data_IF_117361662357
#
_entry.id   IF_117361662357
#
_cell.length_a   1.000
_cell.length_b   1.000
_cell.length_c   1.000
_cell.angle_alpha   90.00
_cell.angle_beta   90.00
_cell.angle_gamma   90.00
#
_symmetry.space_group_name_H-M   'P 1'
#
loop_
_entity.id
_entity.type
_entity.pdbx_description
1 polymer ?
#
# COMPACT_ATOMS: atom_id res chain seq x y z
N UNK A 1 75.73 -1.30 21.98
CA UNK A 1 74.25 -0.26 22.84
C UNK A 1 73.45 -0.99 21.11
N UNK A 2 73.98 -1.85 20.52
CA UNK A 2 72.84 -2.30 19.47
C UNK A 2 71.85 -3.96 19.64
N UNK A 3 72.21 -4.66 20.53
CA UNK A 3 71.57 -6.14 20.51
C UNK A 3 70.24 -5.54 21.10
N UNK A 4 70.08 -4.49 21.90
CA UNK A 4 68.17 -4.47 22.60
C UNK A 4 67.51 -3.72 21.88
N UNK A 5 67.89 -2.70 20.40
CA UNK A 5 67.21 -2.44 19.27
C UNK A 5 66.38 -3.60 18.55
N UNK A 6 67.68 -4.82 18.21
CA UNK A 6 67.19 -5.61 16.96
C UNK A 6 65.92 -6.66 17.88
N UNK A 7 65.96 -6.92 18.97
CA UNK A 7 64.82 -7.47 19.93
C UNK A 7 63.56 -7.08 19.80
N UNK A 8 63.26 -5.75 20.07
CA UNK A 8 62.62 -4.47 20.03
C UNK A 8 61.85 -5.26 18.72
N UNK A 9 62.56 -4.82 17.81
CA UNK A 9 61.37 -4.77 16.26
C UNK A 9 61.32 -6.27 15.84
N UNK A 10 61.84 -7.10 16.87
CA UNK A 10 61.75 -8.49 15.94
C UNK A 10 59.99 -8.73 16.54
N UNK A 11 60.16 -8.40 17.65
CA UNK A 11 58.89 -8.56 18.82
C UNK A 11 57.80 -8.03 18.19
N UNK A 12 57.79 -6.52 17.61
CA UNK A 12 56.93 -5.53 17.02
C UNK A 12 56.37 -6.45 15.84
N UNK A 13 57.62 -6.93 14.99
CA UNK A 13 57.12 -7.41 13.36
C UNK A 13 56.47 -9.15 13.70
N UNK A 14 56.37 -9.65 14.94
CA UNK A 14 55.76 -10.81 14.62
C UNK A 14 54.36 -11.29 15.61
N UNK A 15 54.20 -9.51 16.27
CA UNK A 15 52.85 -9.05 16.59
C UNK A 15 52.04 -8.58 15.45
N UNK A 16 52.88 -7.95 14.73
CA UNK A 16 51.57 -7.23 13.56
C UNK A 16 51.60 -8.06 12.42
N UNK A 17 52.06 -9.27 12.23
CA UNK A 17 51.69 -10.27 11.34
C UNK A 17 50.77 -11.36 11.49
N UNK A 18 50.50 -11.53 13.11
CA UNK A 18 50.06 -12.29 13.94
C UNK A 18 48.24 -11.93 14.07
N UNK A 19 48.19 -10.33 14.52
CA UNK A 19 46.85 -10.04 14.58
C UNK A 19 46.02 -10.09 13.72
N UNK A 20 46.30 -9.99 12.37
CA UNK A 20 45.55 -10.09 11.29
C UNK A 20 45.42 -11.62 10.87
N UNK A 21 46.35 -11.89 11.07
CA UNK A 21 46.00 -13.99 10.90
C UNK A 21 44.38 -14.44 11.25
N UNK A 22 44.77 -14.11 12.67
CA UNK A 22 43.45 -14.27 13.72
C UNK A 22 42.61 -13.88 13.74
N UNK A 23 42.56 -12.60 13.22
CA UNK A 23 41.59 -11.53 12.39
C UNK A 23 40.71 -12.58 11.44
N UNK A 24 41.44 -13.47 10.38
CA UNK A 24 40.71 -14.07 9.18
C UNK A 24 40.38 -15.35 10.01
N UNK A 25 40.36 -15.95 10.83
CA UNK A 25 40.37 -17.35 11.64
C UNK A 25 39.01 -17.11 12.27
N UNK A 26 38.68 -15.97 12.56
CA UNK A 26 37.30 -15.81 13.14
C UNK A 26 36.17 -15.33 12.46
N UNK A 27 35.97 -15.04 10.71
CA UNK A 27 35.07 -15.19 9.95
C UNK A 27 35.39 -16.39 9.30
N UNK A 28 34.55 -17.31 9.84
CA UNK A 28 33.81 -18.74 9.42
C UNK A 28 33.10 -18.42 7.50
N UNK A 29 33.49 -18.96 6.83
CA UNK A 29 33.23 -18.69 5.13
C UNK A 29 31.56 -18.19 5.77
N UNK A 30 30.89 -17.29 5.40
CA UNK A 30 29.83 -16.68 5.16
C UNK A 30 29.09 -17.35 4.44
N UNK A 31 27.63 -17.97 5.19
CA UNK A 31 27.03 -19.18 4.13
C UNK A 31 26.85 -18.23 2.76
N UNK A 32 26.77 -19.17 1.64
CA UNK A 32 26.78 -19.35 0.11
C UNK A 32 25.43 -18.22 -0.01
N UNK A 33 25.86 -16.76 -0.29
CA UNK A 33 24.32 -15.84 -0.40
C UNK A 33 23.76 -16.15 -1.29
N UNK A 34 22.71 -16.42 -1.18
CA UNK A 34 21.35 -16.62 -2.02
C UNK A 34 21.48 -16.41 -3.26
N UNK A 35 21.27 -16.89 -4.43
CA UNK A 35 21.53 -15.99 -5.95
C UNK A 35 20.29 -14.96 -5.42
N UNK A 36 20.37 -13.74 -5.85
CA UNK A 36 19.33 -13.00 -6.00
C UNK A 36 18.47 -12.70 -6.90
N UNK A 37 18.51 -13.67 -7.81
CA UNK A 37 17.76 -14.36 -9.01
C UNK A 37 17.08 -15.56 -8.68
N UNK A 38 17.44 -16.32 -7.60
CA UNK A 38 16.73 -17.34 -7.05
C UNK A 38 15.59 -16.85 -6.97
N UNK A 39 14.10 -16.84 -6.66
CA UNK A 39 13.25 -16.35 -5.88
C UNK A 39 12.78 -17.91 -4.87
N UNK A 40 12.95 -17.70 -4.06
CA UNK A 40 12.96 -18.93 -2.40
C UNK A 40 11.99 -19.39 -2.83
N UNK A 41 11.59 -20.97 -3.12
CA UNK A 41 10.51 -21.91 -3.40
C UNK A 41 9.18 -21.52 -2.62
N UNK A 42 8.83 -20.80 -1.40
CA UNK A 42 8.04 -20.64 -0.84
C UNK A 42 7.57 -19.47 -1.69
N UNK A 43 8.26 -18.72 -1.69
CA UNK A 43 7.76 -17.05 -2.31
C UNK A 43 6.91 -17.30 -4.04
N UNK A 44 6.91 -18.71 -4.36
CA UNK A 44 6.27 -19.15 -5.73
C UNK A 44 4.60 -19.01 -5.50
N UNK A 45 4.17 -19.54 -4.26
CA UNK A 45 2.83 -19.26 -4.29
C UNK A 45 2.53 -18.27 -3.27
N UNK A 46 2.89 -17.15 -3.35
CA UNK A 46 3.02 -16.04 -2.79
C UNK A 46 2.83 -14.89 -3.15
N UNK A 47 1.74 -14.05 -3.29
CA UNK A 47 0.78 -12.77 -3.94
C UNK A 47 -0.17 -12.19 -3.79
N UNK A 48 -0.09 -11.22 -4.58
CA UNK A 48 -2.17 -11.29 -4.79
C UNK A 48 -2.51 -10.83 -6.07
N UNK A 49 -3.30 -11.44 -6.52
CA UNK A 49 -4.56 -11.58 -7.49
C UNK A 49 -5.33 -10.91 -7.48
N UNK A 50 -5.31 -9.45 -7.89
CA UNK A 50 -6.37 -8.47 -7.99
C UNK A 50 -7.24 -9.01 -8.51
N UNK A 51 -8.57 -9.28 -7.51
CA UNK A 51 -9.82 -9.27 -7.65
C UNK A 51 -11.22 -8.38 -7.59
N UNK A 52 -10.74 -7.09 -8.27
CA UNK A 52 -11.87 -6.21 -8.45
C UNK A 52 -13.23 -6.14 -9.27
N UNK A 53 -14.39 -6.14 -7.90
CA UNK A 53 -15.35 -6.26 -8.40
C UNK A 53 -15.87 -7.79 -7.93
N UNK A 54 -15.35 -8.74 -7.21
CA UNK A 54 -15.45 -10.03 -6.12
C UNK A 54 -16.12 -9.29 -5.57
N UNK A 55 -17.12 -10.59 -4.88
CA UNK A 55 -18.07 -10.40 -3.72
C UNK A 55 -17.53 -11.51 -2.63
N UNK A 56 -17.12 -10.63 -1.55
CA UNK A 56 -16.53 -11.49 -0.29
C UNK A 56 -17.51 -11.74 0.33
N UNK A 57 -17.48 -13.31 0.85
CA UNK A 57 -18.41 -14.33 1.34
C UNK A 57 -18.77 -13.91 2.90
N UNK A 58 -20.29 -13.11 2.69
CA UNK A 58 -20.10 -12.36 3.71
C UNK A 58 -20.72 -12.64 5.40
N UNK A 59 -20.57 -14.19 4.95
CA UNK A 59 -21.14 -15.52 5.99
C UNK A 59 -20.34 -15.63 6.61
N UNK A 60 -19.14 -15.95 6.68
CA UNK A 60 -18.10 -16.44 6.94
C UNK A 60 -17.88 -16.01 8.40
N UNK A 61 -17.34 -17.10 9.54
CA UNK A 61 -17.52 -16.71 10.89
C UNK A 61 -16.27 -16.07 11.58
N UNK A 62 -15.92 -15.23 12.29
CA UNK A 62 -14.95 -14.96 12.94
C UNK A 62 -14.91 -15.07 14.41
N UNK A 63 -14.05 -14.76 15.49
CA UNK A 63 -14.10 -14.60 16.66
C UNK A 63 -13.51 -12.79 16.83
N UNK A 64 -14.41 -11.83 17.14
CA UNK A 64 -14.15 -10.64 17.37
C UNK A 64 -12.96 -10.41 18.70
N UNK A 65 -12.51 -9.58 19.05
CA UNK A 65 -11.80 -9.09 20.01
C UNK A 65 -12.43 -9.35 21.03
N UNK A 66 -13.67 -9.15 21.82
CA UNK A 66 -14.04 -9.58 23.06
C UNK A 66 -14.97 -11.36 23.09
N UNK A 67 -14.17 -11.93 21.87
CA UNK A 67 -14.12 -13.37 21.84
C UNK A 67 -15.59 -13.77 21.45
N UNK A 68 -16.65 -12.77 20.57
CA UNK A 68 -17.87 -13.47 20.49
C UNK A 68 -17.94 -13.88 19.07
N UNK A 69 -18.57 -14.50 18.65
CA UNK A 69 -18.74 -15.03 17.36
C UNK A 69 -19.40 -13.78 16.49
N UNK A 70 -18.97 -13.83 15.44
CA UNK A 70 -19.55 -12.77 14.07
C UNK A 70 -18.95 -13.38 13.02
N UNK A 71 -20.20 -12.49 12.40
CA UNK A 71 -19.93 -13.17 10.50
C UNK A 71 -19.37 -11.43 10.02
N UNK A 72 -18.41 -11.87 9.38
CA UNK A 72 -17.66 -10.85 8.80
C UNK A 72 -19.09 -9.46 8.06
N UNK A 73 -19.63 -10.08 7.46
CA UNK A 73 -20.93 -9.39 7.00
C UNK A 73 -21.13 -8.60 7.81
N UNK A 74 -21.18 -8.39 9.38
CA UNK A 74 -21.67 -7.53 10.53
C UNK A 74 -21.32 -6.06 10.36
N UNK A 75 -19.95 -5.94 9.54
CA UNK A 75 -18.98 -4.88 9.62
C UNK A 75 -19.65 -4.32 8.56
N UNK A 76 -20.38 -4.48 7.74
CA UNK A 76 -20.63 -3.95 6.37
C UNK A 76 -21.87 -3.03 6.37
N UNK A 77 -22.39 -1.74 7.24
CA UNK A 77 -23.44 -1.21 7.34
C UNK A 77 -23.63 -0.19 6.44
N UNK A 78 -23.42 -0.13 5.61
CA UNK A 78 -24.01 0.67 4.59
C UNK A 78 -22.50 1.78 4.29
N UNK A 79 -21.37 1.31 4.83
CA UNK A 79 -19.95 2.17 4.81
C UNK A 79 -18.96 1.27 4.31
N UNK A 80 -18.22 1.80 3.55
CA UNK A 80 -16.93 1.19 2.93
C UNK A 80 -16.45 0.65 4.11
N UNK A 81 -15.21 -0.54 3.80
CA UNK A 81 -14.59 -0.98 4.39
C UNK A 81 -12.98 -0.96 4.47
N UNK A 82 -12.22 -0.99 4.72
CA UNK A 82 -10.98 -0.98 4.80
C UNK A 82 -10.20 -1.90 5.75
N UNK A 83 -10.15 -2.86 4.81
CA UNK A 83 -10.03 -4.35 5.09
C UNK A 83 -8.27 -4.94 5.19
N UNK A 84 -7.69 -5.51 6.35
CA UNK A 84 -6.17 -5.99 5.80
C UNK A 84 -6.19 -7.45 6.59
N UNK A 85 -5.20 -8.26 5.91
CA UNK A 85 -5.12 -9.17 6.06
C UNK A 85 -3.59 -9.35 6.78
N UNK A 86 -3.60 -9.97 8.04
CA UNK A 86 -2.30 -10.04 8.91
C UNK A 86 -2.44 -10.90 9.62
N UNK A 87 -1.07 -11.33 10.70
CA UNK A 87 -0.76 -12.25 11.69
C UNK A 87 -0.28 -11.19 13.29
N UNK A 88 -1.36 -11.65 13.96
CA UNK A 88 -0.70 -10.88 15.23
C UNK A 88 0.51 -10.66 15.74
N UNK A 89 1.12 -11.98 15.63
CA UNK A 89 2.36 -12.49 15.99
C UNK A 89 3.80 -11.68 15.66
N UNK A 90 3.18 -11.31 14.52
CA UNK A 90 3.84 -10.93 12.92
C UNK A 90 5.18 -10.06 13.65
N UNK A 91 6.50 -10.20 13.70
CA UNK A 91 7.94 -9.78 13.84
C UNK A 91 8.16 -8.33 13.13
N UNK A 92 7.86 -8.42 11.94
CA UNK A 92 8.03 -7.03 10.81
C UNK A 92 7.23 -6.99 9.99
N UNK A 93 6.65 -7.25 9.12
CA UNK A 93 5.47 -7.10 7.87
C UNK A 93 3.99 -6.34 8.19
N UNK A 94 3.95 -7.48 8.73
CA UNK A 94 2.33 -7.23 9.02
C UNK A 94 2.05 -6.07 10.29
N UNK A 95 3.13 -5.60 10.69
CA UNK A 95 3.23 -4.54 11.26
C UNK A 95 3.43 -3.34 11.12
N UNK A 96 4.18 -3.35 9.97
CA UNK A 96 4.71 -2.19 8.77
C UNK A 96 3.47 -1.98 8.25
N UNK A 97 2.43 -2.84 7.39
CA UNK A 97 1.31 -2.58 6.83
C UNK A 97 0.27 -1.84 7.75
N UNK A 98 0.06 -1.98 9.12
CA UNK A 98 -0.95 -1.98 9.46
C UNK A 98 -0.43 -0.43 10.56
N UNK A 99 0.74 -0.01 10.58
CA UNK A 99 1.05 1.17 11.20
C UNK A 99 1.15 2.39 9.10
N UNK A 100 1.61 1.58 8.35
CA UNK A 100 0.93 2.42 7.20
C UNK A 100 -0.33 2.98 6.93
N UNK A 101 -1.33 2.07 7.32
CA UNK A 101 -2.88 1.79 6.98
C UNK A 101 -3.34 2.89 8.27
N UNK A 102 -2.50 2.59 9.26
CA UNK A 102 -3.05 3.81 10.44
C UNK A 102 -2.81 4.92 10.13
N UNK A 103 -1.84 5.64 9.75
CA UNK A 103 -0.79 6.48 9.61
C UNK A 103 -1.42 7.25 8.08
N UNK A 104 -2.03 6.45 7.26
CA UNK A 104 -2.62 7.15 6.21
C UNK A 104 -3.61 7.71 6.68
N UNK A 105 -4.51 6.79 7.42
CA UNK A 105 -5.84 6.98 7.90
C UNK A 105 -6.41 8.30 8.90
N UNK A 106 -5.02 7.91 9.85
CA UNK A 106 -5.15 9.22 10.59
C UNK A 106 -4.97 10.55 10.19
N UNK A 107 -4.65 10.93 8.37
CA UNK A 107 -4.64 12.02 8.27
C UNK A 107 -5.91 12.26 7.31
N UNK A 108 -6.86 11.63 6.73
CA UNK A 108 -7.94 11.62 6.21
C UNK A 108 -8.50 12.75 6.93
N UNK A 109 -10.00 13.31 6.68
CA UNK A 109 -10.61 13.92 7.24
C UNK A 109 -11.86 12.61 7.58
N UNK A 110 -12.03 11.88 7.32
CA UNK A 110 -12.70 10.79 7.38
C UNK A 110 -12.80 9.87 8.81
N UNK A 111 -13.49 9.65 9.59
CA UNK A 111 -13.39 8.83 10.45
C UNK A 111 -14.14 7.37 10.58
N UNK A 112 -13.31 6.73 10.96
CA UNK A 112 -13.24 5.26 11.46
C UNK A 112 -14.69 5.01 12.55
N UNK A 113 -15.77 4.27 11.93
CA UNK A 113 -16.79 3.62 13.06
C UNK A 113 -17.96 5.06 12.39
N UNK A 114 -17.74 6.28 11.45
CA UNK A 114 -18.81 7.11 10.93
C UNK A 114 -18.36 7.30 9.62
N UNK A 115 -17.50 7.12 8.71
CA UNK A 115 -17.26 7.37 7.55
C UNK A 115 -16.91 5.34 6.62
N UNK A 116 -16.57 5.18 7.58
CA UNK A 116 -15.62 4.09 7.22
C UNK A 116 -15.57 2.97 8.29
N UNK A 117 -15.17 1.73 8.09
CA UNK A 117 -14.87 0.54 9.27
C UNK A 117 -13.48 0.04 8.86
N UNK A 118 -12.79 -0.58 10.17
CA UNK A 118 -11.23 -0.84 9.89
C UNK A 118 -11.64 -2.20 10.41
N UNK A 119 -11.10 -3.25 9.32
CA UNK A 119 -11.50 -4.78 9.95
C UNK A 119 -9.72 -5.22 9.41
N UNK A 120 -9.70 -5.74 10.35
CA UNK A 120 -7.86 -6.73 10.56
C UNK A 120 -8.64 -8.00 10.77
N UNK A 121 -8.03 -9.05 9.82
CA UNK A 121 -8.33 -10.27 10.16
C UNK A 121 -6.94 -10.90 10.15
N UNK A 122 -6.96 -11.52 11.39
CA UNK A 122 -5.85 -12.83 11.02
C UNK A 122 -5.75 -13.99 9.94
N UNK A 123 -4.50 -14.01 9.85
CA UNK A 123 -4.39 -15.22 8.51
C UNK A 123 -3.83 -16.17 9.74
N UNK A 124 -3.55 -16.33 10.60
CA UNK A 124 -2.79 -17.37 11.81
C UNK A 124 -4.03 -17.94 12.25
N UNK A 125 -4.68 -19.09 12.24
CA UNK A 125 -5.70 -19.54 13.27
C UNK A 125 -5.60 -20.26 14.74
N UNK A 126 -3.64 -19.97 14.99
CA UNK A 126 -3.38 -19.87 16.29
C UNK A 126 -3.64 -18.78 17.29
N UNK A 127 -3.72 -17.36 16.56
CA UNK A 127 -4.08 -15.93 16.87
C UNK A 127 -5.54 -16.23 17.86
N UNK A 128 -5.16 -15.74 19.70
CA UNK A 128 -6.17 -15.64 20.54
C UNK A 128 -6.77 -14.16 20.29
N UNK A 129 -8.16 -13.90 20.22
CA UNK A 129 -9.11 -12.99 20.54
C UNK A 129 -8.43 -11.55 21.58
N UNK A 130 -7.60 -12.65 22.80
CA UNK A 130 -6.93 -11.57 23.58
C UNK A 130 -5.94 -11.22 22.71
N UNK A 131 -5.08 -11.74 21.54
CA UNK A 131 -4.00 -10.81 21.24
C UNK A 131 -4.43 -10.01 20.20
N UNK A 132 -5.92 -10.02 19.35
CA UNK A 132 -6.33 -9.32 18.40
C UNK A 132 -6.95 -8.15 19.50
N UNK A 133 -7.49 -8.16 20.83
CA UNK A 133 -7.60 -6.80 21.43
C UNK A 133 -6.67 -5.97 21.88
N UNK A 134 -5.53 -6.72 22.10
CA UNK A 134 -3.96 -5.87 22.57
C UNK A 134 -3.57 -5.04 21.26
N UNK A 135 -3.97 -5.87 19.99
CA UNK A 135 -3.45 -4.71 18.82
C UNK A 135 -4.50 -3.84 18.70
N UNK A 136 -6.05 -4.00 18.56
CA UNK A 136 -6.84 -2.72 18.54
C UNK A 136 -6.59 -1.84 19.55
N UNK A 137 -6.26 -2.25 20.87
CA UNK A 137 -6.11 -0.84 21.66
C UNK A 137 -4.78 -0.44 21.50
N UNK A 138 -3.88 -0.72 20.78
CA UNK A 138 -2.62 -0.05 20.39
C UNK A 138 -3.11 0.38 18.95
N UNK A 139 -3.55 -0.07 18.13
CA UNK A 139 -3.55 0.60 16.87
C UNK A 139 -4.96 1.90 16.89
N UNK A 140 -6.03 1.48 17.70
CA UNK A 140 -6.78 2.83 17.65
C UNK A 140 -6.13 3.97 18.66
N UNK A 141 -5.06 4.11 20.10
CA UNK A 141 -4.40 4.71 20.42
C UNK A 141 -3.25 5.51 19.62
N UNK A 142 -2.76 5.04 18.32
CA UNK A 142 -1.81 5.27 17.50
C UNK A 142 -3.22 6.11 16.23
N UNK A 143 -3.70 5.66 16.25
CA UNK A 143 -5.01 6.65 15.23
C UNK A 143 -4.97 7.96 16.06
N UNK A 144 -5.14 8.01 17.68
CA UNK A 144 -5.55 9.15 18.49
C UNK A 144 -6.59 10.06 18.01
N UNK A 145 -8.07 9.20 17.46
CA UNK A 145 -9.30 10.14 17.41
C UNK A 145 -9.93 9.73 18.25
N UNK A 146 -10.73 10.33 19.08
CA UNK A 146 -12.17 10.08 20.34
C UNK A 146 -12.75 9.67 19.82
N UNK A 147 -13.62 8.62 20.22
CA UNK A 147 -14.93 7.96 19.96
C UNK A 147 -14.87 6.91 18.50
N UNK A 148 -13.85 6.79 18.35
CA UNK A 148 -13.75 5.77 16.94
C UNK A 148 -13.08 4.21 17.04
N UNK A 149 -12.54 3.78 18.14
CA UNK A 149 -12.48 2.78 18.28
C UNK A 149 -13.58 1.68 18.13
N UNK A 150 -14.95 2.11 18.19
CA UNK A 150 -16.33 1.58 17.64
C UNK A 150 -16.23 0.69 16.03
N UNK A 151 -15.17 1.90 15.28
CA UNK A 151 -14.37 1.58 13.72
C UNK A 151 -13.60 0.45 13.69
N UNK A 152 -13.49 0.13 14.97
CA UNK A 152 -12.20 -0.91 14.49
C UNK A 152 -12.28 -2.10 14.68
N UNK A 153 -12.06 -2.71 14.06
CA UNK A 153 -12.03 -4.80 14.24
C UNK A 153 -11.05 -5.67 13.94
N UNK A 154 -10.60 -6.48 14.99
CA UNK A 154 -9.43 -7.19 14.91
C UNK A 154 -10.50 -8.63 15.31
N UNK A 155 -9.95 -9.55 13.78
CA UNK A 155 -10.56 -10.85 13.89
C UNK A 155 -9.93 -11.98 13.86
N UNK A 156 -10.09 -13.01 14.73
CA UNK A 156 -9.39 -14.19 14.65
C UNK A 156 -10.45 -15.30 14.21
N UNK A 157 -9.80 -16.04 13.54
CA UNK A 157 -10.38 -17.34 13.11
C UNK A 157 -9.68 -18.24 12.92
N UNK A 158 -10.67 -19.87 12.49
CA UNK A 158 -10.32 -21.22 12.05
C UNK A 158 -9.69 -21.02 9.97
N UNK A 159 -9.08 -21.49 9.92
CA UNK A 159 -8.93 -21.93 8.81
C UNK A 159 -9.96 -21.76 7.79
N UNK A 160 -10.97 -22.81 7.97
CA UNK A 160 -12.20 -22.65 7.37
C UNK A 160 -12.72 -21.90 7.04
N UNK A 161 -12.39 -20.47 7.57
CA UNK A 161 -13.11 -19.07 7.55
C UNK A 161 -12.10 -18.30 6.86
N UNK A 162 -10.86 -18.32 7.41
CA UNK A 162 -9.92 -17.66 6.73
C UNK A 162 -9.26 -17.60 5.11
N UNK A 163 -9.29 -19.17 4.87
CA UNK A 163 -9.05 -19.16 3.28
C UNK A 163 -9.80 -18.67 2.74
N UNK A 164 -11.14 -19.33 2.94
CA UNK A 164 -12.48 -18.76 1.71
C UNK A 164 -12.16 -16.64 1.60
N UNK A 165 -11.72 -16.10 2.59
CA UNK A 165 -11.68 -14.93 2.37
C UNK A 165 -10.47 -14.54 1.89
N UNK A 166 -9.38 -14.94 2.55
CA UNK A 166 -7.70 -14.97 1.59
C UNK A 166 -8.32 -14.96 -0.14
N UNK A 167 -8.77 -16.33 -0.05
CA UNK A 167 -9.06 -16.93 -2.10
C UNK A 167 -9.65 -15.50 -2.70
N UNK A 168 -10.92 -14.83 -1.53
CA UNK A 168 -11.76 -13.97 -2.50
C UNK A 168 -10.97 -12.78 -2.73
N UNK A 169 -10.23 -12.37 -1.94
CA UNK A 169 -9.09 -11.40 -2.36
C UNK A 169 -7.84 -11.69 -3.07
N UNK A 170 -7.86 -12.97 -3.32
CA UNK A 170 -6.85 -13.01 -4.26
C UNK A 170 -5.77 -13.22 -3.37
N UNK A 171 -5.46 -13.23 -1.89
CA UNK A 171 -4.39 -13.43 -1.42
C UNK A 171 -3.89 -14.52 -0.98
N UNK A 172 -2.78 -14.74 -1.10
CA UNK A 172 -1.89 -16.13 -1.42
C UNK A 172 -0.71 -15.78 -0.37
N UNK A 173 -0.68 -16.67 0.57
CA UNK A 173 -0.12 -16.81 1.65
C UNK A 173 0.78 -18.48 2.21
N UNK A 174 1.88 -18.26 2.08
CA UNK A 174 2.60 -19.75 2.83
C UNK A 174 3.40 -19.55 4.45
N UNK A 175 2.87 -20.79 4.85
CA UNK A 175 3.51 -21.08 6.06
C UNK A 175 5.03 -21.68 6.12
N UNK A 176 5.97 -20.75 6.45
CA UNK A 176 7.42 -21.34 6.54
C UNK A 176 7.73 -21.94 8.03
N UNK A 177 7.27 -23.37 7.88
CA UNK A 177 7.97 -23.90 9.05
C UNK A 177 9.15 -24.51 10.21
N UNK A 178 10.63 -23.47 9.28
CA UNK A 178 11.59 -23.41 9.51
C UNK A 178 11.98 -22.28 10.18
N UNK A 179 11.16 -20.85 9.73
CA UNK A 179 10.95 -19.57 9.92
C UNK A 179 9.85 -19.29 11.00
N UNK A 180 8.85 -20.34 11.28
CA UNK A 180 7.53 -20.73 12.27
C UNK A 180 6.83 -19.16 11.71
N UNK A 181 6.83 -18.82 10.30
CA UNK A 181 6.20 -17.47 10.21
C UNK A 181 5.21 -17.63 8.77
N UNK A 182 4.37 -16.92 8.35
CA UNK A 182 3.83 -16.91 7.27
C UNK A 182 4.76 -15.70 6.46
N UNK A 183 4.91 -16.31 5.04
CA UNK A 183 4.91 -15.81 3.93
C UNK A 183 4.11 -15.23 3.10
N UNK A 184 3.55 -13.65 3.03
CA UNK A 184 2.93 -12.64 2.68
C UNK A 184 3.54 -11.58 1.99
N UNK A 185 2.29 -11.35 0.60
CA UNK A 185 2.21 -10.00 0.51
C UNK A 185 1.61 -9.09 1.35
N UNK A 186 2.04 -7.82 0.92
CA UNK A 186 1.46 -6.64 1.59
C UNK A 186 0.76 -5.47 1.05
N UNK A 187 -0.79 -5.45 1.64
CA UNK A 187 -1.70 -5.07 1.02
C UNK A 187 -2.80 -4.74 2.16
N UNK A 188 -3.59 -3.33 1.59
CA UNK A 188 -4.52 -3.39 2.10
C UNK A 188 -5.82 -3.38 1.31
N UNK A 189 -7.39 -3.47 1.40
CA UNK A 189 -8.14 -3.67 0.64
C UNK A 189 -9.16 -2.51 0.80
N UNK A 190 -9.72 -1.91 0.17
CA UNK A 190 -11.08 -0.87 -0.03
C UNK A 190 -12.03 -1.64 -0.44
N UNK A 191 -13.15 -1.95 0.26
CA UNK A 191 -14.85 -2.88 0.05
C UNK A 191 -15.77 -2.04 0.16
N UNK A 192 -16.67 -2.31 -0.64
CA UNK A 192 -17.70 -1.75 -0.68
C UNK A 192 -18.78 -1.76 0.30
N UNK A 193 -19.90 -1.18 1.09
CA UNK A 193 -20.77 -1.25 1.72
C UNK A 193 -21.53 -3.01 0.95
N UNK A 194 -21.81 -2.84 0.26
CA UNK A 194 -22.14 -4.75 -0.18
C UNK A 194 -21.23 -5.49 -0.10
N UNK A 195 -19.95 -5.41 0.06
CA UNK A 195 -18.86 -6.52 0.61
C UNK A 195 -18.23 -7.03 -0.77
N UNK A 196 -18.48 -5.84 -2.06
CA UNK A 196 -17.47 -6.49 -3.21
C UNK A 196 -16.47 -5.40 -3.10
N UNK A 197 -15.20 -5.89 -3.39
CA UNK A 197 -13.44 -5.65 -3.54
C UNK A 197 -13.59 -4.60 -4.32
N UNK A 198 -13.55 -3.05 -4.44
CA UNK A 198 -13.09 -2.30 -4.82
C UNK A 198 -12.05 -1.79 -5.15
N UNK A 199 -11.01 -1.68 -4.41
CA UNK A 199 -9.41 -1.53 -4.65
C UNK A 199 -8.88 -2.52 -3.81
N UNK A 200 -7.61 -2.16 -4.18
CA UNK A 200 -6.32 -2.48 -3.85
C UNK A 200 -5.61 -1.39 -3.63
N UNK A 201 -4.29 -1.33 -2.27
CA UNK A 201 -3.10 -0.62 -1.84
C UNK A 201 -2.42 -1.65 -1.48
N UNK A 202 -1.81 -1.50 -2.77
CA UNK A 202 -0.06 -2.77 -2.43
C UNK A 202 1.04 -2.22 -1.80
N UNK A 203 1.67 -2.77 -1.29
CA UNK A 203 3.14 -2.44 -0.48
C UNK A 203 2.60 -1.79 1.14
N UNK A 204 3.33 -1.28 1.94
CA UNK A 204 3.18 -0.75 3.23
C UNK A 204 3.10 0.81 3.35
N UNK A 205 3.50 1.43 2.25
CA UNK A 205 2.86 2.86 2.43
C UNK A 205 1.78 3.39 1.32
N UNK A 206 1.00 3.59 2.17
CA UNK A 206 -0.42 4.15 1.84
C UNK A 206 -0.46 5.43 1.42
N UNK A 207 -0.29 6.05 0.35
CA UNK A 207 -0.64 7.90 0.14
C UNK A 207 -2.03 8.01 0.22
N UNK A 208 -2.18 8.78 1.51
CA UNK A 208 -3.81 9.75 1.92
C UNK A 208 -4.22 9.51 0.52
N UNK A 209 -3.92 10.51 -0.08
CA UNK A 209 -4.53 10.74 -1.58
C UNK A 209 -5.32 9.30 -1.71
N UNK A 210 -4.73 8.36 -2.10
CA UNK A 210 -5.01 7.16 -3.28
C UNK A 210 -5.88 6.40 -1.99
N UNK A 211 -5.95 6.65 -0.85
CA UNK A 211 -6.48 5.84 0.36
C UNK A 211 -8.30 6.32 0.43
N UNK A 212 -7.88 8.06 0.05
CA UNK A 212 -9.07 8.79 0.32
C UNK A 212 -10.11 8.53 -1.06
N UNK A 213 -9.78 8.28 -2.27
CA UNK A 213 -10.02 8.26 -3.62
C UNK A 213 -10.72 6.84 -3.47
N UNK A 214 -10.19 5.68 -3.23
CA UNK A 214 -10.39 4.28 -3.07
C UNK A 214 -11.52 4.36 -1.77
N UNK A 215 -11.87 5.01 -0.95
CA UNK A 215 -13.18 5.07 -0.17
C UNK A 215 -14.20 5.93 -0.55
N UNK A 216 -13.92 6.97 -1.43
CA UNK A 216 -15.03 7.85 -1.68
C UNK A 216 -15.92 7.09 -3.07
N UNK A 217 -14.89 6.24 -3.55
CA UNK A 217 -15.25 5.66 -5.28
C UNK A 217 -16.01 4.54 -4.64
N UNK A 218 -15.64 3.27 -3.29
CA UNK A 218 -16.27 2.68 -2.37
C UNK A 218 -17.68 2.78 -2.00
N UNK A 219 -17.61 4.15 -1.40
CA UNK A 219 -18.58 4.80 -0.87
C UNK A 219 -20.16 4.55 -2.14
N UNK A 220 -19.96 4.64 -3.76
CA UNK A 220 -20.39 5.18 -4.56
C UNK A 220 -20.85 6.25 -4.66
N UNK A 221 -19.86 7.63 -4.47
CA UNK A 221 -19.44 8.70 -3.82
C UNK A 221 -20.37 9.58 -2.67
N UNK A 222 -21.07 8.33 -2.47
CA UNK A 222 -21.17 8.95 -0.60
C UNK A 222 -20.42 9.75 0.49
N UNK A 223 -19.05 9.59 0.00
CA UNK A 223 -18.12 10.23 0.88
C UNK A 223 -17.70 11.00 -0.32
N UNK A 224 -17.31 12.37 0.17
CA UNK A 224 -16.49 13.23 -0.78
C UNK A 224 -16.81 14.33 -1.54
N UNK A 225 -15.96 15.20 -1.83
CA UNK A 225 -16.59 16.44 -2.38
C UNK A 225 -16.45 16.87 -3.71
N UNK A 226 -16.98 17.53 -4.68
CA UNK A 226 -17.01 17.69 -6.23
C UNK A 226 -15.42 17.68 -6.56
N UNK A 227 -14.72 18.13 -5.69
CA UNK A 227 -12.77 17.82 -5.81
C UNK A 227 -12.47 16.50 -6.33
N UNK A 228 -12.81 15.65 -5.21
CA UNK A 228 -12.86 14.22 -5.86
C UNK A 228 -13.55 13.56 -6.41
N UNK A 229 -14.64 13.96 -6.79
CA UNK A 229 -15.21 13.22 -7.95
C UNK A 229 -14.50 13.73 -8.86
N UNK A 230 -14.09 14.85 -9.41
CA UNK A 230 -13.22 15.29 -10.68
C UNK A 230 -11.70 14.80 -10.38
N UNK A 231 -11.44 14.45 -9.70
CA UNK A 231 -10.17 13.71 -10.04
C UNK A 231 -10.14 12.11 -9.57
N UNK A 232 -11.47 11.37 -9.28
CA UNK A 232 -11.61 9.98 -9.96
C UNK A 232 -11.82 10.40 -11.33
N UNK A 233 -12.36 11.23 -12.21
CA UNK A 233 -12.88 10.80 -13.09
C UNK A 233 -11.25 11.02 -14.12
N UNK A 234 -10.31 11.85 -13.61
CA UNK A 234 -8.89 12.28 -14.00
C UNK A 234 -7.99 10.81 -13.91
N UNK A 235 -8.38 10.30 -12.77
CA UNK A 235 -7.32 9.12 -12.12
C UNK A 235 -7.86 7.91 -12.33
N UNK A 236 -9.20 7.54 -13.04
CA UNK A 236 -8.87 6.08 -13.56
C UNK A 236 -8.18 5.69 -14.18
N UNK A 237 -7.39 5.18 -13.78
CA UNK A 237 -5.70 4.55 -14.15
C UNK A 237 -6.32 3.00 -14.17
N UNK A 238 -6.79 2.42 -15.30
CA UNK A 238 -6.95 0.46 -14.93
C UNK A 238 -5.59 -0.22 -14.58
N UNK A 239 -5.19 -0.60 -13.01
CA UNK A 239 -3.97 -1.76 -13.38
C UNK A 239 -4.00 -2.37 -14.39
N UNK A 240 -4.62 -3.54 -14.61
CA UNK A 240 -4.93 -4.45 -15.45
C UNK A 240 -4.42 -4.12 -16.31
N UNK A 241 -5.08 -3.14 -17.28
CA UNK A 241 -4.26 -2.56 -18.57
C UNK A 241 -3.41 -1.62 -18.70
N UNK A 242 -2.64 -1.31 -17.61
CA UNK A 242 -1.61 -0.22 -17.42
C UNK A 242 -2.25 1.15 -18.11
N UNK A 243 -3.42 1.39 -18.52
CA UNK A 243 -3.89 2.20 -19.38
C UNK A 243 -4.59 3.64 -18.67
N UNK A 244 -4.78 4.32 -18.87
CA UNK A 244 -5.63 5.71 -18.80
C UNK A 244 -7.08 5.37 -19.32
N UNK A 245 -8.28 5.48 -18.71
CA UNK A 245 -9.45 4.87 -19.13
C UNK A 245 -9.19 5.90 -20.94
N UNK A 246 -10.35 5.68 -21.13
CA UNK A 246 -10.61 6.27 -22.65
C UNK A 246 -11.27 7.23 -22.80
N UNK A 247 -11.78 7.58 -21.66
CA UNK A 247 -12.35 9.32 -21.14
C UNK A 247 -11.61 10.11 -20.93
N UNK A 248 -9.96 9.80 -19.37
CA UNK A 248 -9.04 10.56 -20.10
C UNK A 248 -8.34 11.01 -21.15
N UNK A 249 -7.91 9.61 -21.90
CA UNK A 249 -7.18 9.86 -23.08
C UNK A 249 -7.87 10.92 -24.33
N UNK A 250 -9.25 10.94 -24.32
CA UNK A 250 -10.29 11.72 -25.04
C UNK A 250 -10.03 12.99 -24.46
N UNK A 251 -10.14 12.97 -23.53
CA UNK A 251 -10.15 14.62 -22.66
C UNK A 251 -8.65 15.51 -22.71
N UNK A 252 -7.61 14.21 -22.67
CA UNK A 252 -6.19 15.28 -23.24
C UNK A 252 -5.93 15.11 -24.76
N UNK A 253 -6.68 14.40 -25.35
CA UNK A 253 -6.69 14.70 -26.82
C UNK A 253 -7.58 16.00 -27.35
N UNK A 254 -8.92 16.09 -26.69
CA UNK A 254 -9.38 17.62 -26.79
C UNK A 254 -8.67 18.82 -26.31
N UNK A 255 -7.92 18.53 -24.88
CA UNK A 255 -7.16 19.59 -24.40
C UNK A 255 -5.94 19.79 -25.48
N UNK A 256 -5.15 19.23 -26.33
CA UNK A 256 -3.81 19.13 -26.74
C UNK A 256 -4.25 20.07 -28.35
N UNK A 257 -5.86 19.67 -29.03
CA UNK A 257 -6.31 20.10 -30.00
C UNK A 257 -6.60 21.41 -29.82
N UNK A 258 -7.15 22.07 -28.64
CA UNK A 258 -7.73 23.39 -28.39
C UNK A 258 -6.13 24.26 -27.87
N UNK A 259 -5.62 23.66 -27.04
CA UNK A 259 -4.47 24.74 -27.17
C UNK A 259 -3.76 25.10 -28.53
N UNK A 260 -3.76 24.09 -29.34
CA UNK A 260 -3.13 23.62 -30.90
C UNK A 260 -4.02 24.75 -31.66
N UNK A 261 -5.21 24.69 -31.78
CA UNK A 261 -6.13 26.11 -32.29
C UNK A 261 -6.34 27.27 -31.70
N UNK A 262 -5.60 27.15 -30.65
CA UNK A 262 -5.69 28.82 -29.96
C UNK A 262 -4.31 28.87 -30.47
N UNK A 263 -3.26 28.34 -30.50
CA UNK A 263 -1.82 29.25 -30.86
C UNK A 263 -2.10 29.55 -32.14
N UNK A 264 -2.49 28.57 -32.66
CA UNK A 264 -2.59 28.61 -34.47
C UNK A 264 -3.17 30.01 -34.56
N UNK A 265 -4.49 30.21 -34.42
CA UNK A 265 -5.46 31.43 -34.41
C UNK A 265 -4.47 32.65 -33.99
N UNK A 266 -4.21 32.79 -32.72
CA UNK A 266 -3.50 33.97 -32.25
C UNK A 266 -2.39 33.98 -33.10
N UNK A 267 -1.42 33.04 -33.43
CA UNK A 267 -0.17 33.59 -34.61
C UNK A 267 -0.71 34.33 -35.74
N UNK A 268 -1.62 33.40 -36.22
CA UNK A 268 -2.32 33.90 -37.88
C UNK A 268 -3.04 35.34 -37.82
N UNK A 269 -3.61 35.33 -36.35
CA UNK A 269 -4.22 37.03 -36.06
C UNK A 269 -2.90 37.74 -35.80
N UNK A 270 -1.84 37.80 -35.57
CA UNK A 270 -0.62 38.54 -34.43
C UNK A 270 -0.11 38.70 -36.43
N UNK A 271 0.04 37.97 -37.21
CA UNK A 271 0.98 38.16 -38.53
C UNK A 271 0.06 38.69 -39.52
N UNK A 272 -1.12 38.57 -39.36
CA UNK A 272 -2.25 39.60 -40.29
C UNK A 272 -2.50 41.14 -39.68
N UNK A 273 -2.32 41.30 -38.54
CA UNK A 273 -2.02 42.91 -37.73
C UNK A 273 -1.09 43.29 -38.38
N UNK A 274 -0.02 42.31 -38.19
CA UNK A 274 1.58 43.10 -38.82
C UNK A 274 1.49 43.71 -40.15
N UNK A 275 0.75 42.80 -40.87
CA UNK A 275 1.10 42.89 -42.12
C UNK A 275 0.10 43.66 -42.51
N UNK A 276 -1.12 44.51 -41.95
CA UNK A 276 -1.93 45.29 -42.20
C UNK A 276 -1.18 46.68 -41.68
N UNK A 277 -0.52 46.90 -40.67
CA UNK A 277 0.03 48.10 -40.23
C UNK A 277 1.57 47.66 -41.24
N UNK A 278 1.92 47.14 -41.52
CA UNK A 278 3.07 47.38 -42.56
C UNK A 278 2.44 47.92 -43.74
N UNK A 279 1.37 47.69 -44.22
CA UNK A 279 0.86 48.01 -45.61
C UNK A 279 0.25 49.70 -44.95
N UNK A 280 -0.52 50.01 -44.08
CA UNK A 280 -0.65 50.91 -44.12
C UNK A 280 0.30 52.08 -43.77
N UNK A 281 1.25 52.04 -43.45
CA UNK A 281 3.37 52.56 -43.13
C UNK A 281 3.48 52.51 -44.76
N UNK A 282 3.30 51.74 -45.69
CA UNK A 282 3.66 52.13 -46.76
C UNK A 282 2.67 52.73 -47.51
N UNK A 283 1.22 53.02 -47.29
CA UNK A 283 0.32 54.01 -47.98
C UNK A 283 0.60 55.25 -47.95
N UNK A 284 0.99 55.92 -46.40
CA UNK A 284 1.33 56.81 -45.95
C UNK A 284 2.76 57.32 -45.93
N UNK A 285 3.57 57.17 -47.02
CA UNK A 285 4.71 57.46 -47.52
C UNK A 285 4.92 58.10 -48.80
N UNK A 286 3.93 58.31 -49.48
CA UNK A 286 3.37 58.31 -50.90
C UNK A 286 2.61 60.22 -50.45
#
# INVERSE_FOLDING_TARGET
MNTRRATRQACTAVFAVLVPALAAAQYGEAPPRPDPNVRPAILKNVGIDQRIGQQLPLDLVFRDESGRNVRIGEFFHGKPVVLALAYYDCPMLCTQVLNGMTGSLKTLSFDAGKDFEVVVVSIDPLDSYQLAAAKKDSYVRQYGRPGTAAGWHFLTGAETSIRPLADALGFRYAYDANLKQYAHAAAIYVITPKGVVSRYLLGIDFAPRDLRLALVEASNNALGTVADQVLLLCYHYDPESGKYGAATLLAVRIGFLATVAALLTFVFVSVRRERADARAHASNRI
#
